data_IF_340566711750
#
_entry.id   IF_340566711750
#
_cell.length_a   1.000
_cell.length_b   1.000
_cell.length_c   1.000
_cell.angle_alpha   90.00
_cell.angle_beta   90.00
_cell.angle_gamma   90.00
#
_symmetry.space_group_name_H-M   'P 1'
#
loop_
_entity.id
_entity.type
_entity.pdbx_description
1 polymer ?
#
# COMPACT_ATOMS: atom_id res chain seq x y z
N UNK A 1 1.20 3.63 4.38
CA UNK A 1 0.40 4.30 5.49
C UNK A 1 0.97 5.83 4.76
N UNK A 2 0.04 6.67 5.56
CA UNK A 2 0.22 7.65 5.42
C UNK A 2 1.81 8.23 5.94
N UNK A 3 2.48 9.44 5.15
CA UNK A 3 4.23 9.91 5.75
C UNK A 3 4.02 10.29 6.95
N UNK A 4 2.68 10.57 8.03
CA UNK A 4 2.95 11.10 9.02
C UNK A 4 3.11 9.96 9.55
N UNK A 5 2.67 8.85 9.92
CA UNK A 5 2.32 7.90 10.83
C UNK A 5 3.61 7.08 10.66
N UNK A 6 4.43 7.10 9.23
CA UNK A 6 5.62 6.49 9.42
C UNK A 6 6.94 7.38 9.96
N UNK A 7 6.35 8.48 10.02
CA UNK A 7 7.56 9.58 10.65
C UNK A 7 7.35 9.32 12.32
N UNK A 8 6.17 9.31 12.82
CA UNK A 8 5.91 9.38 14.13
C UNK A 8 5.98 7.83 14.25
N UNK A 9 6.11 6.69 13.89
CA UNK A 9 6.70 5.55 14.71
C UNK A 9 8.50 5.27 14.34
N UNK A 10 8.27 5.89 13.33
CA UNK A 10 10.18 5.84 13.14
C UNK A 10 10.94 6.02 14.34
N UNK A 11 10.28 7.56 14.77
CA UNK A 11 10.90 8.21 16.11
C UNK A 11 10.54 7.19 17.27
N UNK A 12 9.34 6.84 17.14
CA UNK A 12 8.92 6.21 18.33
C UNK A 12 9.68 4.96 19.06
N UNK A 13 10.14 4.05 17.22
CA UNK A 13 11.05 3.42 17.65
C UNK A 13 12.39 3.60 17.99
N UNK A 14 13.23 4.60 17.99
CA UNK A 14 14.54 5.45 18.01
C UNK A 14 14.11 5.09 19.70
N UNK A 15 13.07 6.03 20.40
CA UNK A 15 12.80 6.53 21.24
C UNK A 15 12.58 5.22 22.38
N UNK A 16 12.06 4.32 21.90
CA UNK A 16 12.14 2.72 22.52
C UNK A 16 13.12 1.95 22.35
N UNK A 17 14.15 2.40 21.86
CA UNK A 17 15.50 1.92 21.76
C UNK A 17 16.66 2.33 22.75
N UNK A 18 15.94 3.86 23.62
CA UNK A 18 16.52 4.68 24.30
C UNK A 18 17.29 5.82 23.73
N UNK A 19 16.34 6.30 22.89
CA UNK A 19 17.16 7.74 22.37
C UNK A 19 16.48 8.91 23.10
N UNK A 20 17.11 9.98 23.99
CA UNK A 20 16.34 11.00 24.28
C UNK A 20 15.49 11.70 23.45
N UNK A 21 14.62 12.18 24.30
CA UNK A 21 13.18 12.97 22.95
C UNK A 21 13.51 14.30 22.92
N UNK A 22 14.51 14.44 21.61
CA UNK A 22 14.92 15.77 21.38
C UNK A 22 15.13 15.58 19.60
N UNK A 23 14.60 16.52 18.81
CA UNK A 23 14.77 16.84 17.73
C UNK A 23 16.35 17.61 17.29
N UNK A 24 17.37 17.61 18.46
CA UNK A 24 18.27 18.06 17.91
C UNK A 24 19.38 16.45 18.30
N UNK A 25 18.65 15.26 18.77
CA UNK A 25 19.18 14.65 19.12
C UNK A 25 19.52 13.61 17.54
N UNK A 26 20.59 13.56 16.83
CA UNK A 26 21.11 13.08 15.88
C UNK A 26 20.46 11.34 15.80
N UNK A 27 20.54 10.61 16.73
CA UNK A 27 19.46 9.22 16.68
C UNK A 27 18.49 9.16 15.72
N UNK A 28 17.65 10.26 17.11
CA UNK A 28 15.77 10.60 16.17
C UNK A 28 15.89 11.25 15.16
N UNK A 29 16.74 12.49 14.77
CA UNK A 29 17.11 12.99 13.57
C UNK A 29 17.09 11.49 11.98
N UNK A 30 18.24 10.63 12.75
CA UNK A 30 18.62 9.84 11.65
C UNK A 30 17.08 8.58 11.14
N UNK A 31 16.80 8.37 12.48
CA UNK A 31 15.16 7.20 12.52
C UNK A 31 14.05 8.47 11.58
N UNK A 32 13.60 9.52 11.91
CA UNK A 32 13.21 10.35 11.18
C UNK A 32 13.14 10.36 9.89
N UNK A 33 14.37 10.44 9.39
CA UNK A 33 15.06 10.61 8.23
C UNK A 33 14.65 9.47 7.36
N UNK A 34 15.11 8.57 8.14
CA UNK A 34 14.99 7.11 7.48
C UNK A 34 13.51 6.53 7.10
N UNK A 35 13.19 6.57 8.25
CA UNK A 35 11.18 6.62 8.21
C UNK A 35 10.78 7.19 7.23
N UNK A 36 11.06 8.13 6.57
CA UNK A 36 10.21 9.24 5.67
C UNK A 36 11.50 8.77 4.24
N UNK A 37 12.32 8.16 4.20
CA UNK A 37 13.09 8.17 3.01
C UNK A 37 12.80 7.34 2.11
N UNK A 38 11.47 6.14 2.11
CA UNK A 38 11.22 5.60 1.19
C UNK A 38 10.07 6.12 0.25
N UNK A 39 9.44 6.73 0.84
CA UNK A 39 8.58 7.86 0.03
C UNK A 39 8.97 8.68 -0.72
N UNK A 40 10.23 8.98 -0.56
CA UNK A 40 10.93 9.88 -1.60
C UNK A 40 11.04 9.53 -2.74
N UNK A 41 10.25 8.04 -3.24
CA UNK A 41 9.66 8.04 -4.51
C UNK A 41 8.78 8.80 -5.55
N UNK A 42 8.29 10.02 -4.74
CA UNK A 42 7.71 11.15 -4.88
C UNK A 42 8.21 11.98 -6.11
N UNK A 43 9.53 12.09 -5.98
CA UNK A 43 10.14 12.99 -6.63
C UNK A 43 9.91 11.94 -8.63
N UNK A 44 9.44 11.01 -8.33
CA UNK A 44 9.40 10.44 -9.54
C UNK A 44 8.19 11.34 -10.58
N UNK A 45 7.32 11.96 -9.81
CA UNK A 45 6.17 12.16 -10.18
C UNK A 45 6.58 13.59 -11.13
N UNK A 46 7.50 14.17 -11.08
CA UNK A 46 8.04 15.13 -11.80
C UNK A 46 8.03 14.77 -12.99
N UNK A 47 8.51 13.32 -13.52
CA UNK A 47 8.23 13.25 -15.07
C UNK A 47 6.98 12.55 -15.37
N UNK A 48 5.93 12.67 -14.50
CA UNK A 48 4.51 12.51 -14.75
C UNK A 48 3.76 11.54 -13.60
N UNK A 49 3.05 11.66 -13.33
CA UNK A 49 2.31 10.45 -12.68
C UNK A 49 2.55 8.62 -12.31
N UNK A 50 2.16 8.89 -14.31
CA UNK A 50 2.34 7.69 -14.54
C UNK A 50 4.01 7.03 -14.35
N UNK A 51 5.12 8.10 -14.63
CA UNK A 51 5.92 7.28 -14.02
C UNK A 51 6.15 7.26 -12.14
N UNK A 52 5.55 7.92 -11.44
CA UNK A 52 5.59 7.53 -10.02
C UNK A 52 4.65 6.57 -10.08
N UNK A 53 3.30 6.24 -10.18
CA UNK A 53 2.92 4.97 -9.74
C UNK A 53 3.30 4.00 -10.38
N UNK A 54 4.27 3.63 -11.45
CA UNK A 54 5.27 2.80 -11.91
C UNK A 54 6.60 2.66 -10.66
N UNK A 55 7.34 3.25 -10.11
CA UNK A 55 8.55 3.51 -8.92
C UNK A 55 7.88 3.37 -7.58
N UNK A 56 6.56 3.71 -7.17
CA UNK A 56 6.07 4.18 -6.02
C UNK A 56 6.54 2.68 -5.35
N UNK A 57 7.03 2.65 -4.41
CA UNK A 57 7.00 1.18 -3.32
C UNK A 57 7.72 0.22 -4.78
N UNK A 58 8.57 0.36 -5.49
CA UNK A 58 9.77 -0.21 -6.08
C UNK A 58 10.78 -0.36 -5.28
N UNK A 59 11.80 0.26 -6.23
CA UNK A 59 13.24 0.38 -5.23
C UNK A 59 13.30 0.98 -4.20
N UNK A 60 13.01 1.94 -3.86
CA UNK A 60 13.06 3.13 -2.72
C UNK A 60 12.46 2.31 -1.59
N UNK A 61 11.88 0.85 -1.30
CA UNK A 61 11.55 0.11 -0.85
C UNK A 61 11.90 -0.73 -0.19
N UNK A 62 12.50 -1.56 -0.99
CA UNK A 62 13.37 -3.15 -1.31
C UNK A 62 14.75 -2.94 -0.17
N UNK A 63 15.46 -4.03 0.13
CA UNK A 63 16.19 -3.70 1.22
C UNK A 63 17.30 -3.44 0.66
N UNK A 64 18.39 -3.22 -0.56
CA UNK A 64 19.06 -2.54 -1.33
C UNK A 64 18.54 -0.86 -1.29
N UNK A 65 17.46 -0.28 -1.35
CA UNK A 65 16.64 0.87 -1.56
C UNK A 65 17.02 1.45 -0.14
N UNK A 66 16.74 0.74 1.17
CA UNK A 66 16.59 1.11 2.33
C UNK A 66 18.03 1.00 2.97
N UNK A 67 19.06 0.24 2.59
CA UNK A 67 20.83 0.38 2.85
C UNK A 67 21.25 1.21 2.47
N UNK A 68 21.00 1.49 1.01
CA UNK A 68 21.30 2.99 0.34
C UNK A 68 21.13 3.90 1.12
N UNK A 69 19.62 4.74 1.52
CA UNK A 69 19.09 5.42 2.12
C UNK A 69 19.71 5.77 3.60
N UNK A 70 20.03 4.50 4.39
CA UNK A 70 20.37 4.15 5.48
C UNK A 70 22.26 4.58 5.28
N UNK A 71 22.66 4.26 4.35
CA UNK A 71 24.13 4.90 3.69
C UNK A 71 24.30 6.29 4.00
N UNK A 72 23.37 6.85 3.19
CA UNK A 72 23.83 8.42 2.67
C UNK A 72 23.04 9.38 4.06
N UNK A 73 22.00 8.86 4.65
CA UNK A 73 21.86 9.75 5.73
C UNK A 73 22.66 9.66 6.92
N UNK A 74 23.39 8.34 7.23
CA UNK A 74 24.31 7.92 8.34
C UNK A 74 25.53 8.75 8.00
N UNK A 75 25.81 8.49 7.42
CA UNK A 75 26.96 9.79 6.02
C UNK A 75 26.93 10.84 6.53
N UNK A 76 26.20 11.44 6.01
CA UNK A 76 25.84 13.01 6.43
C UNK A 76 25.66 13.58 7.71
N UNK A 77 24.77 12.96 8.26
CA UNK A 77 24.50 13.00 9.52
C UNK A 77 25.97 13.07 10.67
N UNK A 78 26.67 11.80 10.23
CA UNK A 78 27.95 11.34 10.98
C UNK A 78 29.13 12.52 10.39
N UNK A 79 28.74 13.40 9.40
CA UNK A 79 29.79 14.61 9.62
C UNK A 79 28.86 16.08 10.30
N UNK A 80 27.92 15.90 10.32
CA UNK A 80 27.28 17.22 11.04
C UNK A 80 27.53 16.62 12.65
N UNK A 81 27.79 15.17 13.04
CA UNK A 81 27.73 14.95 14.41
C UNK A 81 28.78 13.90 14.47
N UNK A 82 30.09 13.80 14.97
CA UNK A 82 30.78 12.99 14.76
C UNK A 82 30.84 12.36 15.58
N UNK A 83 30.26 13.15 16.87
CA UNK A 83 30.43 11.97 18.46
C UNK A 83 29.51 11.02 18.59
N UNK A 84 28.37 10.67 17.78
CA UNK A 84 27.63 9.40 17.85
C UNK A 84 28.47 8.28 16.60
N UNK A 85 29.42 8.34 16.31
CA UNK A 85 30.17 7.78 14.58
C UNK A 85 28.46 7.27 13.52
N UNK A 86 29.18 6.77 13.00
CA UNK A 86 28.66 6.57 11.51
C UNK A 86 27.99 5.54 11.56
N UNK A 87 28.08 4.47 12.41
CA UNK A 87 27.22 2.82 12.48
C UNK A 87 25.89 3.33 13.25
N UNK A 88 26.41 3.67 14.76
CA UNK A 88 24.74 4.35 15.48
C UNK A 88 23.71 5.23 14.74
N UNK A 89 24.18 5.67 14.18
CA UNK A 89 23.35 7.25 12.77
C UNK A 89 22.59 5.78 11.72
N UNK A 90 23.39 5.17 10.93
CA UNK A 90 23.44 4.06 10.19
C UNK A 90 22.03 3.54 10.24
N UNK A 91 22.48 2.67 11.51
CA UNK A 91 21.35 1.71 12.00
C UNK A 91 20.19 2.05 12.62
N UNK A 92 20.47 3.26 13.05
CA UNK A 92 18.99 4.15 13.36
C UNK A 92 18.28 4.98 12.57
N UNK A 93 19.01 5.40 10.34
CA UNK A 93 18.73 5.55 9.76
C UNK A 93 17.30 4.26 9.15
N UNK A 94 18.63 3.25 9.04
CA UNK A 94 17.98 1.67 8.83
C UNK A 94 16.77 1.25 8.96
N UNK A 95 16.48 1.62 10.46
CA UNK A 95 15.88 1.08 11.25
C UNK A 95 14.37 1.88 11.36
N UNK A 96 14.45 3.16 10.91
CA UNK A 96 13.31 3.67 10.33
C UNK A 96 12.98 3.42 9.49
N UNK A 97 13.38 3.79 7.96
CA UNK A 97 13.81 3.20 6.84
C UNK A 97 12.95 1.49 7.05
N UNK A 98 13.42 1.17 7.75
CA UNK A 98 12.61 -0.48 7.38
C UNK A 98 11.08 -0.65 8.72
N UNK A 99 11.43 0.14 9.31
CA UNK A 99 10.56 0.15 9.71
C UNK A 99 8.82 0.68 9.10
N UNK A 100 9.57 1.32 8.10
CA UNK A 100 8.60 2.30 6.71
C UNK A 100 7.80 0.69 6.01
N UNK A 101 8.70 0.23 5.83
CA UNK A 101 8.56 -0.97 4.73
C UNK A 101 7.66 -2.48 5.16
N UNK A 102 8.07 -2.26 6.43
CA UNK A 102 7.63 -3.85 7.00
C UNK A 102 6.14 -2.86 7.50
N UNK A 103 5.54 -1.59 7.90
CA UNK A 103 4.35 -1.42 7.77
C UNK A 103 3.41 -1.02 6.71
N UNK A 104 4.34 -1.12 5.70
CA UNK A 104 3.76 -1.12 4.24
C UNK A 104 3.39 -2.62 3.13
N UNK A 105 4.27 -3.57 4.29
CA UNK A 105 4.21 -4.77 3.61
C UNK A 105 3.10 -5.42 4.51
N UNK A 106 2.41 -5.36 5.51
CA UNK A 106 1.16 -5.10 6.23
C UNK A 106 -0.80 -4.82 5.53
N UNK A 107 -0.06 -3.88 4.57
CA UNK A 107 -1.16 -3.01 4.28
C UNK A 107 -1.88 -3.89 2.88
N UNK A 108 -2.69 -3.33 1.95
CA UNK A 108 -3.32 -4.00 0.58
C UNK A 108 -2.63 -3.62 -0.50
N UNK A 109 -1.74 -2.49 -0.60
CA UNK A 109 -0.53 -2.04 -1.61
C UNK A 109 0.32 -2.97 -1.90
N UNK A 110 0.99 -2.97 -0.72
CA UNK A 110 2.03 -4.00 -0.68
C UNK A 110 3.33 -3.41 -0.92
N UNK A 111 4.42 -3.91 -1.30
CA UNK A 111 5.83 -3.18 -1.59
C UNK A 111 6.77 -4.24 -2.77
N UNK A 112 7.72 -3.97 -2.93
CA UNK A 112 8.70 -4.97 -3.84
C UNK A 112 10.12 -5.22 -3.22
N UNK A 113 9.34 -5.51 -1.98
CA UNK A 113 10.62 -6.12 -0.84
C UNK A 113 11.97 -6.75 -1.82
N UNK A 114 12.01 -7.32 -2.80
CA UNK A 114 13.50 -8.10 -3.43
C UNK A 114 13.51 -7.80 -4.87
N UNK A 115 13.42 -6.36 -4.83
CA UNK A 115 14.06 -5.72 -6.18
C UNK A 115 15.40 -5.37 -5.55
N UNK A 116 16.31 -5.71 -6.85
CA UNK A 116 15.96 -5.57 -8.37
C UNK A 116 16.06 -7.40 -8.86
N UNK A 117 16.09 -8.01 -7.60
CA UNK A 117 15.73 -10.04 -8.24
C UNK A 117 14.67 -9.73 -8.69
N UNK A 118 13.59 -9.47 -8.10
CA UNK A 118 11.69 -9.59 -8.12
C UNK A 118 11.34 -8.55 -8.12
N UNK A 119 10.32 -8.34 -9.06
CA UNK A 119 9.66 -7.17 -8.77
C UNK A 119 7.93 -7.41 -8.73
N UNK A 120 7.75 -8.70 -7.86
CA UNK A 120 6.74 -9.29 -6.80
C UNK A 120 6.31 -8.13 -5.98
N UNK A 121 5.53 -7.76 -6.14
CA UNK A 121 4.41 -6.84 -4.41
C UNK A 121 3.70 -8.16 -3.30
N UNK A 122 4.72 -8.28 -2.21
CA UNK A 122 4.15 -8.71 -1.27
C UNK A 122 3.36 -7.70 -0.03
N UNK A 123 2.49 -8.20 0.54
CA UNK A 123 1.26 -7.49 0.97
C UNK A 123 0.96 -9.09 1.70
N UNK A 124 0.53 -8.33 2.95
CA UNK A 124 -0.40 -9.17 4.36
C UNK A 124 -1.75 -8.74 4.65
N UNK A 125 -1.89 -7.53 3.49
CA UNK A 125 -3.65 -7.18 3.92
C UNK A 125 -4.39 -7.25 4.91
N UNK A 126 -3.52 -6.79 5.95
CA UNK A 126 -3.70 -6.53 7.60
C UNK A 126 -4.30 -5.51 7.82
N UNK A 127 -3.35 -3.90 7.49
CA UNK A 127 -3.85 -2.77 8.21
C UNK A 127 -4.11 -2.25 6.83
N UNK A 128 -4.90 -0.84 7.12
CA UNK A 128 -5.26 0.13 6.13
C UNK A 128 -4.21 1.32 5.60
N UNK A 129 -3.95 2.18 5.07
CA UNK A 129 -3.32 2.98 4.78
C UNK A 129 -3.15 4.08 6.13
N UNK A 130 -4.31 4.20 6.59
CA UNK A 130 -4.01 4.76 7.65
C UNK A 130 -4.39 4.16 8.92
N UNK A 131 -3.58 4.23 10.25
CA UNK A 131 -4.22 3.48 11.23
C UNK A 131 -4.81 4.08 12.65
N UNK A 132 -5.08 5.00 13.03
CA UNK A 132 -5.26 5.65 14.21
C UNK A 132 -4.39 5.05 15.36
N UNK A 133 -4.53 3.64 15.47
CA UNK A 133 -3.94 2.39 16.86
C UNK A 133 -2.23 2.89 17.03
N UNK A 134 -1.80 2.64 15.65
CA UNK A 134 -0.27 2.92 15.69
C UNK A 134 -0.19 4.02 15.99
N UNK A 135 -0.55 5.15 15.35
CA UNK A 135 -0.04 6.60 15.18
C UNK A 135 -0.42 7.05 16.70
N UNK A 136 -1.25 6.56 17.20
CA UNK A 136 -1.75 7.32 19.11
C UNK A 136 -0.79 6.34 19.56
N UNK A 137 -0.14 4.83 19.62
CA UNK A 137 0.63 4.18 20.39
C UNK A 137 1.42 4.18 20.64
N UNK A 138 2.85 5.10 18.79
CA UNK A 138 3.61 5.49 19.19
C UNK A 138 3.93 6.94 19.33
N UNK A 139 2.85 7.78 19.47
CA UNK A 139 2.58 9.12 20.05
C UNK A 139 2.80 8.81 21.69
N UNK A 140 2.43 8.30 21.63
CA UNK A 140 2.36 7.76 23.57
C UNK A 140 3.85 7.72 23.98
N UNK A 141 4.56 6.93 23.06
CA UNK A 141 5.88 6.42 23.44
C UNK A 141 6.66 7.30 23.45
N UNK A 142 6.89 8.57 22.40
CA UNK A 142 6.83 9.56 22.11
C UNK A 142 6.83 10.59 23.66
N UNK A 143 5.43 10.85 23.84
CA UNK A 143 4.87 11.83 25.27
C UNK A 143 5.68 11.14 26.10
N UNK A 144 5.54 10.07 26.54
CA UNK A 144 5.91 9.49 27.83
C UNK A 144 7.22 9.47 28.14
N UNK A 145 8.14 8.85 27.00
CA UNK A 145 9.77 8.89 26.57
C UNK A 145 10.34 10.47 26.92
N UNK A 146 9.43 11.50 26.52
CA UNK A 146 9.69 12.97 26.93
C UNK A 146 9.72 13.05 28.59
N UNK A 147 8.72 12.64 29.11
CA UNK A 147 8.45 12.53 30.55
C UNK A 147 9.59 11.40 31.57
N UNK A 148 10.53 10.93 30.75
CA UNK A 148 11.25 9.83 31.30
C UNK A 148 10.67 8.56 31.46
N UNK A 149 9.37 8.49 30.97
CA UNK A 149 8.46 7.09 31.21
C UNK A 149 8.89 6.18 30.17
N UNK A 150 9.78 5.09 30.25
CA UNK A 150 10.00 3.72 29.34
C UNK A 150 8.06 3.04 29.16
N UNK A 151 7.66 3.54 28.09
CA UNK A 151 6.42 2.85 27.95
C UNK A 151 6.99 1.62 26.52
N UNK A 152 7.93 1.95 26.14
CA UNK A 152 8.55 1.09 24.56
C UNK A 152 8.01 -0.38 24.78
N UNK A 153 8.00 -1.40 26.08
CA UNK A 153 8.12 -2.48 26.06
C UNK A 153 6.13 -2.84 25.89
N UNK A 154 5.66 -2.11 27.08
CA UNK A 154 4.03 -2.15 27.03
C UNK A 154 3.62 -2.15 25.48
N UNK A 155 3.93 -0.65 25.04
CA UNK A 155 2.95 -0.08 23.90
C UNK A 155 3.80 -1.54 22.47
N UNK A 156 4.94 -1.70 22.32
CA UNK A 156 5.36 -3.51 21.63
C UNK A 156 4.62 -4.42 21.99
N UNK A 157 4.00 -4.69 22.92
CA UNK A 157 3.21 -5.31 23.47
C UNK A 157 1.86 -5.19 23.10
N UNK A 158 1.28 -4.45 23.30
CA UNK A 158 -0.18 -3.91 22.61
C UNK A 158 0.21 -4.22 20.96
N UNK A 159 0.72 -2.92 20.31
CA UNK A 159 0.97 -3.20 19.14
C UNK A 159 1.39 -5.14 18.55
N UNK A 160 2.02 -5.47 18.99
CA UNK A 160 2.25 -7.16 18.35
C UNK A 160 0.69 -7.61 19.04
N UNK A 161 -0.06 -7.59 19.95
CA UNK A 161 -1.28 -8.23 19.95
C UNK A 161 -2.24 -7.64 19.30
N UNK A 162 -2.37 -6.44 18.66
CA UNK A 162 -3.24 -5.41 17.41
C UNK A 162 -2.99 -6.43 16.04
N UNK A 163 -1.67 -6.85 15.71
CA UNK A 163 -1.04 -7.02 14.49
C UNK A 163 -1.78 -8.51 14.97
N UNK A 164 -1.87 -9.24 16.01
CA UNK A 164 -2.32 -10.76 15.83
C UNK A 164 -4.23 -10.54 16.10
N UNK A 165 -4.26 -9.81 16.59
CA UNK A 165 -6.04 -9.71 16.69
C UNK A 165 -6.33 -9.43 15.25
N UNK A 166 -5.41 -8.24 14.15
CA UNK A 166 -5.97 -8.61 12.74
C UNK A 166 -5.47 -8.89 11.60
N UNK A 167 -4.83 -10.17 12.04
CA UNK A 167 -4.66 -11.32 11.79
C UNK A 167 -5.98 -12.97 11.32
N UNK A 168 -6.33 -12.42 13.14
CA UNK A 168 -7.46 -13.51 13.52
C UNK A 168 -8.53 -12.75 12.95
N UNK A 169 -9.28 -11.78 12.83
CA UNK A 169 -9.97 -11.00 12.08
C UNK A 169 -9.59 -11.48 10.11
N UNK A 170 -8.86 -11.11 9.75
CA UNK A 170 -8.99 -11.74 8.38
C UNK A 170 -9.11 -12.82 8.65
N UNK A 171 -8.29 -13.67 9.02
CA UNK A 171 -8.84 -15.05 9.13
C UNK A 171 -10.08 -16.02 9.07
N UNK A 172 -10.68 -14.99 10.09
CA UNK A 172 -11.62 -15.31 10.26
C UNK A 172 -13.32 -14.78 9.31
N UNK A 173 -12.86 -13.87 8.49
CA UNK A 173 -13.65 -12.86 7.40
C UNK A 173 -13.58 -14.02 6.40
N UNK A 174 -12.10 -14.38 5.89
CA UNK A 174 -12.01 -15.47 5.22
C UNK A 174 -12.73 -16.73 4.84
N UNK A 175 -12.70 -17.14 6.09
CA UNK A 175 -13.71 -18.38 6.69
C UNK A 175 -14.98 -18.29 5.92
N UNK A 176 -15.67 -16.88 6.69
CA UNK A 176 -17.00 -16.76 6.68
C UNK A 176 -17.52 -16.53 5.16
N UNK A 177 -16.33 -15.86 4.57
CA UNK A 177 -16.27 -15.92 2.59
C UNK A 177 -16.85 -16.97 2.25
N UNK A 178 -15.69 -17.69 2.22
CA UNK A 178 -15.82 -19.55 2.06
C UNK A 178 -17.32 -20.02 2.46
N UNK A 179 -17.85 -19.91 3.30
CA UNK A 179 -18.73 -20.90 3.96
C UNK A 179 -20.02 -20.01 3.30
N UNK A 180 -19.88 -19.00 3.17
CA UNK A 180 -21.04 -18.43 2.60
C UNK A 180 -21.10 -18.36 0.72
N UNK A 181 -19.91 -18.87 0.60
CA UNK A 181 -20.20 -19.67 -1.12
C UNK A 181 -19.91 -20.57 -1.33
N UNK A 182 -19.63 -21.35 -0.42
CA UNK A 182 -20.03 -23.24 0.18
C UNK A 182 -18.80 -23.47 -0.95
N UNK A 183 -17.89 -22.87 -0.91
CA UNK A 183 -16.43 -23.46 -1.21
C UNK A 183 -16.10 -23.27 -2.80
N UNK A 184 -17.41 -22.38 -3.58
CA UNK A 184 -17.30 -22.26 -5.18
C UNK A 184 -16.28 -20.93 -5.26
N UNK A 185 -15.11 -20.75 -5.07
CA UNK A 185 -14.15 -19.90 -5.39
C UNK A 185 -12.76 -19.92 -6.43
N UNK A 186 -12.72 -19.15 -7.53
CA UNK A 186 -11.54 -19.58 -7.79
C UNK A 186 -10.60 -18.54 -6.82
N UNK A 187 -11.04 -17.32 -6.58
CA UNK A 187 -10.34 -16.55 -5.48
C UNK A 187 -10.63 -15.61 -5.12
N UNK A 188 -10.13 -15.78 -3.95
CA UNK A 188 -10.65 -14.94 -2.86
C UNK A 188 -9.25 -13.85 -2.15
N UNK A 189 -9.84 -12.79 -1.91
CA UNK A 189 -8.91 -11.74 -1.27
C UNK A 189 -10.35 -11.02 -0.45
N UNK A 190 -8.93 -10.84 0.88
CA UNK A 190 -9.76 -10.21 1.98
C UNK A 190 -8.82 -9.38 2.33
N UNK A 191 -9.29 -8.00 2.83
CA UNK A 191 -8.56 -6.63 2.94
C UNK A 191 -9.28 -5.80 3.96
N UNK A 192 -8.82 -4.95 4.89
CA UNK A 192 -9.35 -4.44 5.73
C UNK A 192 -10.21 -3.30 5.21
N UNK A 193 -11.48 -3.41 5.96
CA UNK A 193 -12.03 -1.83 5.08
C UNK A 193 -11.58 -0.37 5.53
N UNK A 194 -12.33 0.86 4.58
CA UNK A 194 -11.53 1.73 4.96
C UNK A 194 -12.28 2.62 5.83
N UNK A 195 -13.03 2.17 6.66
CA UNK A 195 -13.84 2.63 7.62
C UNK A 195 -14.13 1.58 8.64
N UNK A 196 -13.68 1.35 10.12
CA UNK A 196 -14.56 0.38 10.94
C UNK A 196 -13.44 -0.82 11.67
N UNK A 197 -12.92 -1.04 12.56
CA UNK A 197 -11.76 -2.22 12.57
C UNK A 197 -12.78 -3.58 12.39
N UNK A 198 -13.73 -3.89 12.48
CA UNK A 198 -14.63 -5.35 12.39
C UNK A 198 -14.79 -5.56 10.69
N UNK A 199 -14.52 -4.19 9.88
CA UNK A 199 -15.62 -4.09 9.08
C UNK A 199 -13.96 -4.73 7.76
N UNK A 200 -14.28 -5.58 7.03
CA UNK A 200 -13.44 -6.51 6.00
C UNK A 200 -14.01 -5.86 4.32
N UNK A 201 -13.07 -5.62 3.76
CA UNK A 201 -13.61 -5.59 2.16
C UNK A 201 -13.19 -6.98 1.37
N UNK A 202 -13.89 -7.53 0.57
CA UNK A 202 -13.53 -8.66 -0.04
C UNK A 202 -13.35 -8.64 -1.62
N UNK A 203 -12.74 -9.25 -2.60
CA UNK A 203 -13.32 -9.77 -3.36
C UNK A 203 -13.28 -11.11 -3.94
N UNK A 204 -14.17 -11.60 -4.38
CA UNK A 204 -13.84 -12.99 -4.75
C UNK A 204 -14.36 -13.25 -6.29
N UNK A 205 -13.95 -14.36 -6.81
CA UNK A 205 -14.23 -14.66 -8.60
C UNK A 205 -15.09 -16.26 -8.35
N UNK A 206 -16.02 -16.15 -8.69
CA UNK A 206 -17.09 -16.86 -8.83
C UNK A 206 -17.52 -17.03 -10.31
N UNK A 207 -17.59 -18.46 -10.95
CA UNK A 207 -18.82 -18.46 -12.24
C UNK A 207 -18.26 -17.49 -13.19
N UNK A 208 -17.01 -16.91 -13.63
CA UNK A 208 -16.57 -15.98 -14.66
C UNK A 208 -16.86 -14.79 -14.33
N UNK A 209 -17.05 -14.16 -12.59
CA UNK A 209 -17.28 -12.96 -12.34
C UNK A 209 -16.44 -12.22 -10.83
N UNK A 210 -16.09 -10.90 -11.43
CA UNK A 210 -15.62 -11.09 -9.60
C UNK A 210 -16.92 -9.86 -9.25
N UNK A 211 -16.74 -10.37 -7.40
CA UNK A 211 -17.87 -9.70 -6.66
C UNK A 211 -16.99 -9.06 -5.60
N UNK A 212 -17.48 -7.32 -5.32
CA UNK A 212 -16.94 -6.88 -4.46
C UNK A 212 -17.75 -6.81 -3.19
N UNK A 213 -17.43 -7.05 -2.60
CA UNK A 213 -18.49 -7.07 -1.11
C UNK A 213 -17.25 -6.26 0.46
N UNK A 214 -18.09 -6.66 1.46
CA UNK A 214 -18.02 -5.93 2.75
C UNK A 214 -18.72 -7.04 3.50
N UNK A 215 -17.46 -7.15 4.97
CA UNK A 215 -18.31 -8.33 5.87
C UNK A 215 -17.99 -7.43 6.97
N UNK A 216 -19.38 -7.73 7.72
CA UNK A 216 -19.25 -7.22 8.93
C UNK A 216 -18.56 -8.52 9.83
N UNK A 217 -17.58 -8.62 11.26
CA UNK A 217 -17.14 -9.72 12.23
C UNK A 217 -17.87 -9.78 13.23
N UNK A 218 -18.35 -8.71 13.50
CA UNK A 218 -19.79 -8.71 14.85
C UNK A 218 -21.44 -8.85 14.48
N UNK A 219 -21.64 -8.61 13.42
CA UNK A 219 -23.06 -8.96 12.71
C UNK A 219 -23.10 -10.20 11.82
N UNK A 220 -21.36 -10.45 11.39
CA UNK A 220 -21.66 -11.55 10.45
C UNK A 220 -22.10 -11.18 9.45
N UNK A 221 -22.48 -9.87 9.15
CA UNK A 221 -23.24 -9.62 7.56
C UNK A 221 -22.50 -9.40 6.70
N UNK A 222 -22.96 -9.85 5.45
CA UNK A 222 -22.10 -9.28 4.42
C UNK A 222 -23.28 -8.84 3.03
N UNK A 223 -22.42 -7.81 2.95
CA UNK A 223 -23.01 -6.83 2.10
C UNK A 223 -22.28 -6.95 0.25
N UNK A 224 -23.05 -6.82 -0.55
CA UNK A 224 -22.19 -7.14 -2.10
C UNK A 224 -22.42 -5.64 -2.34
N UNK A 225 -21.47 -5.04 -2.87
CA UNK A 225 -21.11 -3.76 -3.32
C UNK A 225 -21.39 -3.89 -5.13
N UNK A 226 -20.44 -4.31 -5.91
CA UNK A 226 -20.71 -5.02 -7.01
C UNK A 226 -20.28 -6.18 -7.62
N UNK A 227 -21.20 -6.57 -8.72
CA UNK A 227 -21.06 -7.94 -9.27
C UNK A 227 -20.36 -7.74 -10.87
N UNK A 228 -19.02 -7.75 -11.37
CA UNK A 228 -18.75 -7.31 -12.32
C UNK A 228 -18.00 -8.76 -13.47
N UNK A 229 -18.63 -8.84 -14.61
CA UNK A 229 -18.99 -10.30 -15.16
C UNK A 229 -17.27 -9.96 -15.98
N UNK A 230 -16.65 -11.00 -16.50
CA UNK A 230 -15.41 -11.26 -16.70
C UNK A 230 -15.75 -10.97 -18.22
N UNK A 231 -15.05 -10.51 -19.00
CA UNK A 231 -15.13 -10.46 -20.41
C UNK A 231 -14.32 -11.24 -21.52
N UNK A 232 -13.96 -11.19 -22.87
CA UNK A 232 -13.35 -12.86 -22.92
C UNK A 232 -11.80 -12.18 -23.11
N UNK A 233 -11.37 -13.61 -23.11
CA UNK A 233 -9.95 -13.90 -23.24
C UNK A 233 -9.05 -12.98 -24.11
N UNK A 234 -9.58 -12.48 -25.58
CA UNK A 234 -8.64 -12.08 -26.58
C UNK A 234 -8.84 -10.55 -26.45
N UNK A 235 -10.00 -9.91 -26.16
CA UNK A 235 -10.21 -8.48 -25.92
C UNK A 235 -9.48 -7.98 -24.66
N UNK A 236 -9.14 -8.90 -23.70
CA UNK A 236 -8.68 -8.89 -22.22
C UNK A 236 -7.18 -8.63 -22.93
N UNK A 237 -6.95 -10.10 -23.58
CA UNK A 237 -4.89 -9.50 -23.74
C UNK A 237 -4.71 -8.58 -24.75
N UNK A 238 -5.57 -8.29 -25.46
CA UNK A 238 -5.28 -6.88 -26.33
C UNK A 238 -5.52 -5.53 -25.72
N UNK A 239 -6.13 -5.34 -24.44
CA UNK A 239 -6.14 -4.39 -23.35
C UNK A 239 -5.03 -4.66 -22.85
N UNK A 240 -4.47 -5.61 -22.54
CA UNK A 240 -3.44 -5.91 -21.38
C UNK A 240 -2.04 -5.63 -21.76
N UNK A 241 -2.12 -5.54 -23.09
CA UNK A 241 -0.57 -5.38 -23.73
C UNK A 241 -0.65 -3.94 -23.98
N UNK A 242 -1.45 -2.95 -24.12
CA UNK A 242 -1.11 -1.52 -24.14
C UNK A 242 0.11 -1.36 -23.11
N UNK A 243 0.20 0.16 -23.51
CA UNK A 243 1.20 0.72 -21.95
C UNK A 243 0.37 0.79 -21.05
N UNK A 244 -1.42 1.94 -20.74
CA UNK A 244 -1.62 1.47 -20.02
C UNK A 244 -1.99 0.12 -19.28
N UNK A 245 -2.40 -0.79 -20.12
CA UNK A 245 -2.86 -2.01 -19.31
C UNK A 245 -1.71 -2.79 -18.52
N UNK A 246 -0.33 -2.29 -18.90
CA UNK A 246 0.87 -2.73 -18.32
C UNK A 246 1.21 -2.32 -17.35
N UNK A 247 1.13 -0.74 -16.83
CA UNK A 247 1.12 0.29 -16.08
C UNK A 247 -0.06 -0.03 -14.92
N UNK A 248 -1.27 -0.59 -14.96
CA UNK A 248 -2.35 -0.98 -14.14
C UNK A 248 -2.31 -2.12 -13.81
N UNK A 249 -1.75 -2.97 -14.62
CA UNK A 249 -1.03 -4.43 -14.21
C UNK A 249 -0.25 -4.57 -12.92
N UNK A 250 0.92 -3.97 -13.11
CA UNK A 250 1.92 -2.76 -11.76
C UNK A 250 1.61 -2.43 -11.23
N UNK A 251 0.77 -1.49 -10.98
CA UNK A 251 -0.23 -1.07 -10.14
C UNK A 251 -0.69 -1.66 -9.37
N UNK A 252 -1.82 -2.52 -9.92
CA UNK A 252 -3.09 -3.11 -8.84
C UNK A 252 -3.01 -4.52 -9.07
N UNK A 253 -2.70 -5.56 -8.16
CA UNK A 253 -2.58 -7.01 -8.48
C UNK A 253 -4.22 -7.22 -8.61
N UNK A 254 -5.36 -6.88 -8.37
CA UNK A 254 -6.64 -7.22 -8.52
C UNK A 254 -7.32 -6.29 -8.81
N UNK A 255 -7.21 -5.95 -10.62
CA UNK A 255 -8.11 -5.23 -11.33
C UNK A 255 -8.96 -6.13 -12.38
N UNK A 256 -10.35 -5.26 -12.36
CA UNK A 256 -11.60 -5.75 -13.22
C UNK A 256 -11.53 -4.99 -14.61
N UNK A 257 -11.08 -5.95 -15.83
CA UNK A 257 -11.82 -4.87 -17.42
C UNK A 257 -12.95 -4.67 -17.65
N UNK A 258 -13.38 -3.83 -17.63
CA UNK A 258 -14.71 -3.70 -18.88
C UNK A 258 -14.60 -2.82 -20.08
N UNK A 259 -15.25 -3.13 -21.45
CA UNK A 259 -15.19 -2.33 -22.57
C UNK A 259 -16.62 -2.70 -23.20
N UNK A 260 -16.75 -0.88 -23.78
CA UNK A 260 -17.45 -1.04 -25.01
C UNK A 260 -17.39 -0.29 -26.37
N UNK A 261 -18.21 -0.66 -27.02
CA UNK A 261 -17.75 -0.19 -28.83
C UNK A 261 -18.40 1.49 -28.61
N UNK A 262 -17.71 2.43 -29.05
CA UNK A 262 -18.30 4.00 -29.49
C UNK A 262 -17.83 3.88 -30.99
N UNK A 263 -18.52 4.77 -31.93
CA UNK A 263 -18.40 5.31 -33.14
C UNK A 263 -17.05 3.78 -33.90
N UNK A 264 -16.99 2.80 -33.49
CA UNK A 264 -15.95 2.10 -34.10
C UNK A 264 -14.84 1.88 -33.43
N UNK A 265 -14.81 2.40 -31.83
CA UNK A 265 -13.60 2.76 -31.31
C UNK A 265 -14.03 1.54 -30.15
N UNK A 266 -12.68 0.67 -29.86
CA UNK A 266 -13.04 0.08 -28.21
C UNK A 266 -12.56 0.23 -27.03
N UNK A 267 -13.28 0.52 -26.39
CA UNK A 267 -13.05 1.97 -25.20
C UNK A 267 -13.14 0.60 -23.94
N UNK A 268 -11.96 0.45 -23.61
CA UNK A 268 -11.22 -0.07 -22.49
C UNK A 268 -11.38 0.12 -21.34
N UNK A 269 -11.79 0.16 -20.21
CA UNK A 269 -11.77 0.69 -18.71
C UNK A 269 -11.28 -0.40 -17.69
N UNK A 270 -10.03 0.03 -17.23
CA UNK A 270 -9.49 -1.18 -16.27
C UNK A 270 -9.85 -0.44 -14.78
N UNK A 271 -10.49 -1.06 -13.72
CA UNK A 271 -11.01 -0.47 -12.70
C UNK A 271 -9.91 -1.30 -11.16
N UNK A 272 -10.04 -0.94 -10.46
CA UNK A 272 -8.82 -1.46 -9.38
C UNK A 272 -10.25 -1.53 -8.24
N UNK A 273 -9.85 -3.02 -7.97
CA UNK A 273 -11.05 -3.42 -7.24
C UNK A 273 -10.93 -3.38 -5.82
N UNK A 274 -9.93 -2.90 -5.10
CA UNK A 274 -9.47 -2.86 -3.50
C UNK A 274 -10.19 -1.99 -2.83
N UNK A 275 -10.45 -0.74 -3.42
CA UNK A 275 -11.01 0.06 -2.67
C UNK A 275 -12.35 0.98 -3.00
N UNK A 276 -13.32 0.18 -2.68
CA UNK A 276 -14.56 0.65 -2.98
C UNK A 276 -15.01 1.35 -2.02
N UNK A 277 -15.20 2.68 -2.28
CA UNK A 277 -15.92 4.15 -1.02
C UNK A 277 -16.79 4.32 -1.53
N UNK A 278 -17.50 5.20 -0.48
CA UNK A 278 -18.81 6.16 -1.53
C UNK A 278 -19.47 5.67 -2.29
N UNK A 279 -19.56 4.18 -2.50
CA UNK A 279 -20.34 3.88 -3.89
C UNK A 279 -19.42 3.81 -5.19
N UNK A 280 -18.60 3.88 -4.84
CA UNK A 280 -17.18 3.85 -6.32
C UNK A 280 -15.89 3.38 -6.17
N UNK A 281 -15.03 3.07 -6.99
CA UNK A 281 -13.72 2.65 -7.12
C UNK A 281 -13.22 3.64 -7.23
N UNK A 282 -11.94 3.71 -6.24
CA UNK A 282 -10.94 4.90 -6.24
C UNK A 282 -10.20 5.06 -7.59
N UNK A 283 -9.53 3.78 -8.21
CA UNK A 283 -8.43 4.13 -9.54
C UNK A 283 -9.51 3.34 -10.50
N UNK A 284 -8.74 4.31 -11.72
CA UNK A 284 -9.62 3.50 -13.02
C UNK A 284 -8.65 3.95 -14.10
N UNK A 285 -8.62 3.65 -15.27
CA UNK A 285 -7.71 3.71 -16.36
C UNK A 285 -8.72 3.32 -17.60
N UNK A 286 -8.33 4.01 -18.50
CA UNK A 286 -9.43 4.30 -19.63
C UNK A 286 -8.62 4.00 -21.18
N UNK A 287 -8.46 3.56 -22.10
CA UNK A 287 -7.81 3.09 -23.24
C UNK A 287 -8.83 3.13 -23.95
N UNK A 288 -8.44 3.95 -25.17
CA UNK A 288 -9.39 3.83 -26.35
C UNK A 288 -8.23 3.06 -27.34
N UNK A 289 -9.02 2.31 -28.32
CA UNK A 289 -7.73 1.60 -29.07
C UNK A 289 -9.36 1.47 -30.32
N UNK A 290 -8.52 1.57 -31.77
CA UNK A 290 -9.58 1.59 -32.76
C UNK A 290 -9.99 -0.37 -32.21
N UNK A 291 -11.13 -0.40 -33.22
CA UNK A 291 -12.03 -2.07 -32.67
C UNK A 291 -11.19 -2.94 -33.90
N UNK A 292 -10.68 -2.63 -35.10
CA UNK A 292 -10.11 -4.09 -35.94
C UNK A 292 -8.67 -3.93 -35.85
N UNK A 293 -7.76 -2.39 -35.69
CA UNK A 293 -6.47 -3.00 -35.57
C UNK A 293 -5.65 -3.11 -34.19
N UNK A 294 -6.70 -2.40 -32.81
CA UNK A 294 -6.37 -2.10 -31.63
C UNK A 294 -4.55 -1.35 -31.69
N UNK A 295 -4.74 -0.44 -32.45
CA UNK A 295 -4.22 0.67 -32.29
C UNK A 295 -4.43 1.90 -31.17
N UNK A 296 -3.66 2.45 -30.05
CA UNK A 296 -4.03 2.83 -29.10
C UNK A 296 -3.95 4.49 -29.71
N UNK A 297 -5.23 5.08 -29.66
CA UNK A 297 -5.50 6.25 -30.13
C UNK A 297 -5.66 6.94 -28.86
N UNK A 298 -5.81 6.46 -27.64
CA UNK A 298 -6.04 7.34 -26.49
C UNK A 298 -5.57 6.55 -25.22
N UNK A 299 -4.97 6.80 -24.47
CA UNK A 299 -4.91 6.48 -22.76
C UNK A 299 -4.99 7.29 -21.93
N UNK A 300 -5.91 7.30 -20.48
CA UNK A 300 -6.27 7.45 -19.40
C UNK A 300 -5.94 7.61 -18.09
N UNK A 301 -4.91 7.63 -17.10
CA UNK A 301 -4.90 6.85 -15.58
C UNK A 301 -5.72 8.11 -15.24
N UNK A 302 -6.94 7.72 -14.28
CA UNK A 302 -7.65 8.30 -13.36
C UNK A 302 -7.88 8.12 -11.82
N UNK A 303 -6.84 8.36 -11.10
CA UNK A 303 -7.18 8.20 -9.53
C UNK A 303 -8.06 8.89 -8.79
N UNK A 304 -8.52 8.29 -8.06
CA UNK A 304 -9.00 8.58 -6.92
C UNK A 304 -10.52 8.69 -7.76
N UNK A 305 -10.50 9.63 -8.77
CA UNK A 305 -11.85 10.07 -9.37
C UNK A 305 -11.97 9.77 -10.71
N UNK A 306 -13.04 9.38 -11.49
CA UNK A 306 -12.80 8.99 -13.24
C UNK A 306 -12.51 10.26 -14.09
N UNK A 307 -12.87 11.69 -13.48
CA UNK A 307 -12.74 13.20 -13.81
C UNK A 307 -10.96 13.56 -14.06
N UNK A 308 -10.64 13.16 -13.30
CA UNK A 308 -8.77 13.17 -12.83
C UNK A 308 -8.18 12.52 -14.16
N UNK A 309 -8.66 13.07 -15.29
CA UNK A 309 -7.43 12.81 -16.81
C UNK A 309 -5.76 13.04 -16.63
N UNK A 310 -5.31 12.03 -16.34
CA UNK A 310 -3.89 11.43 -16.56
C UNK A 310 -3.31 11.29 -17.65
N UNK A 311 -3.14 11.45 -19.15
CA UNK A 311 -3.16 11.26 -20.47
C UNK A 311 -1.72 10.71 -19.99
N UNK A 312 -1.65 9.53 -20.82
CA UNK A 312 -0.26 8.46 -21.08
C UNK A 312 0.46 8.49 -22.43
N UNK A 313 1.05 8.71 -23.28
CA UNK A 313 1.99 8.88 -24.09
C UNK A 313 2.57 7.44 -24.18
#
# INVERSE_FOLDING_TARGET
>A
MDPITHAVVGVAAAVAVGADVSLTNPAIMAALLGAVSPDLDIIYQYWGDHVYLRHHRGFSHSLPGLLGFAVVIGGVLSFLFPELGFVMLFFSAFLGALSHTFLDLLNSYGVMLLYPFSRKKYTLNLLMISDPVLLISSMAVIYFGYQGLNLAYPVLGLVFSYLLLRLFMRRRAEKLIRDYYAGHLDKLIVMPAFIGLAKWDFIVRVQKKNIVGQINLFSCKIIIHKKLKLISEEIKENLEKTKIGKLFKDFTPFFHIDYYIEDNKLIGKFTDMRYFVRNRFLHHATVIVDKDDFQVEKALFQPYSPQNNIEIS
#
